data_IF_756387192587
#
_entry.id   IF_756387192587
#
_cell.length_a   1.000
_cell.length_b   1.000
_cell.length_c   1.000
_cell.angle_alpha   90.00
_cell.angle_beta   90.00
_cell.angle_gamma   90.00
#
_symmetry.space_group_name_H-M   'P 1'
#
loop_
_entity.id
_entity.type
_entity.pdbx_description
1 polymer ?
#
# COMPACT_ATOMS: atom_id res chain seq x y z
N UNK A 1 -7.71 -20.98 -22.76
CA UNK A 1 -6.49 -19.69 -22.65
C UNK A 1 -5.32 -20.22 -21.43
N UNK A 2 -4.31 -19.89 -22.16
CA UNK A 2 -3.25 -19.96 -20.85
C UNK A 2 -2.53 -18.88 -20.75
N UNK A 3 -2.84 -17.53 -19.51
CA UNK A 3 -2.43 -16.76 -19.65
C UNK A 3 -0.84 -16.60 -18.70
N UNK A 4 0.05 -15.80 -18.52
CA UNK A 4 0.89 -15.12 -17.28
C UNK A 4 1.38 -13.86 -16.88
N UNK A 5 2.17 -13.73 -15.88
CA UNK A 5 2.62 -12.90 -15.72
C UNK A 5 4.35 -13.05 -15.65
N UNK A 6 5.02 -12.33 -16.54
CA UNK A 6 6.44 -12.34 -16.54
C UNK A 6 7.40 -11.39 -15.69
N UNK A 7 7.94 -11.34 -14.92
CA UNK A 7 9.04 -10.41 -14.78
C UNK A 7 10.39 -10.81 -14.05
N UNK A 8 11.10 -10.45 -13.71
CA UNK A 8 12.19 -10.93 -12.87
C UNK A 8 11.98 -11.37 -11.75
N UNK A 9 11.48 -10.75 -10.74
CA UNK A 9 10.64 -11.19 -9.13
C UNK A 9 9.25 -11.24 -9.03
N UNK A 10 8.85 -12.01 -9.25
CA UNK A 10 7.22 -12.05 -8.71
C UNK A 10 6.63 -12.75 -7.43
N UNK A 11 7.34 -12.43 -6.78
CA UNK A 11 6.94 -13.49 -5.25
C UNK A 11 5.78 -12.64 -4.58
N UNK A 12 5.83 -11.24 -4.43
CA UNK A 12 4.91 -10.72 -3.78
C UNK A 12 3.79 -9.62 -5.01
N UNK A 13 4.08 -10.25 -6.38
CA UNK A 13 2.79 -9.80 -7.00
C UNK A 13 1.30 -10.15 -6.69
N UNK A 14 0.16 -9.32 -6.94
CA UNK A 14 -1.29 -9.48 -6.56
C UNK A 14 -1.82 -9.93 -7.97
N UNK A 15 -1.49 -10.09 -8.64
CA UNK A 15 -1.66 -10.53 -10.57
C UNK A 15 -2.22 -11.73 -10.77
N UNK A 16 -1.71 -12.88 -10.31
CA UNK A 16 -2.55 -13.83 -9.90
C UNK A 16 -3.73 -14.04 -9.20
N UNK A 17 -3.76 -13.49 -7.99
CA UNK A 17 -5.01 -13.66 -7.06
C UNK A 17 -6.26 -12.54 -8.13
N UNK A 18 -5.91 -11.52 -8.35
CA UNK A 18 -6.61 -10.42 -9.14
C UNK A 18 -7.14 -11.26 -10.92
N UNK A 19 -6.37 -12.00 -11.41
CA UNK A 19 -6.67 -12.16 -12.72
C UNK A 19 -7.74 -13.57 -12.76
N UNK A 20 -7.16 -14.45 -11.48
CA UNK A 20 -8.21 -15.64 -11.01
C UNK A 20 -9.01 -15.33 -10.71
N UNK A 21 -9.46 -14.36 -10.02
CA UNK A 21 -10.94 -13.75 -9.60
C UNK A 21 -11.89 -13.19 -11.05
N UNK A 22 -11.29 -12.84 -11.84
CA UNK A 22 -11.94 -12.94 -12.69
C UNK A 22 -12.72 -13.84 -13.64
N UNK A 23 -12.20 -15.17 -13.03
CA UNK A 23 -12.70 -16.33 -13.80
C UNK A 23 -12.46 -16.74 -14.99
N UNK A 24 -12.03 -15.92 -15.83
CA UNK A 24 -11.92 -16.46 -17.42
C UNK A 24 -10.82 -17.23 -17.86
N UNK A 25 -9.47 -17.14 -17.26
CA UNK A 25 -8.33 -18.04 -17.80
C UNK A 25 -7.28 -18.71 -16.21
N UNK A 26 -6.91 -19.64 -16.85
CA UNK A 26 -5.55 -19.57 -15.71
C UNK A 26 -4.34 -18.82 -15.84
N UNK A 27 -3.71 -18.69 -14.83
CA UNK A 27 -3.31 -17.97 -14.58
C UNK A 27 -1.52 -18.06 -14.01
N UNK A 28 -0.63 -18.15 -14.72
CA UNK A 28 0.72 -17.90 -13.94
C UNK A 28 1.65 -17.12 -13.73
N UNK A 29 2.60 -17.33 -12.89
CA UNK A 29 3.83 -16.17 -12.39
C UNK A 29 4.95 -16.98 -13.16
N UNK A 30 5.88 -16.20 -14.10
CA UNK A 30 7.19 -16.91 -14.98
C UNK A 30 7.85 -15.68 -14.23
N UNK A 31 9.18 -16.40 -13.28
CA UNK A 31 10.08 -15.38 -13.22
C UNK A 31 11.10 -15.23 -14.39
N UNK A 32 11.98 -14.57 -14.90
CA UNK A 32 12.39 -14.84 -16.40
C UNK A 32 13.95 -13.79 -15.88
N UNK A 33 15.23 -14.23 -15.98
CA UNK A 33 16.42 -14.02 -16.50
C UNK A 33 16.21 -13.29 -17.96
N UNK A 34 16.91 -11.42 -18.12
CA UNK A 34 17.03 -11.01 -19.01
C UNK A 34 16.98 -11.37 -20.44
N UNK A 35 18.09 -12.77 -20.59
CA UNK A 35 18.68 -13.36 -21.99
C UNK A 35 17.80 -14.59 -22.14
N UNK A 36 16.63 -14.57 -21.73
CA UNK A 36 15.10 -15.64 -21.34
C UNK A 36 14.34 -15.01 -22.32
N UNK A 37 14.26 -13.48 -21.94
CA UNK A 37 13.12 -12.73 -22.77
C UNK A 37 12.11 -13.04 -24.06
N UNK A 38 13.56 -13.21 -24.90
CA UNK A 38 13.02 -13.37 -26.67
C UNK A 38 12.77 -14.73 -26.86
N UNK A 39 13.48 -15.91 -25.98
CA UNK A 39 13.50 -17.04 -26.53
C UNK A 39 11.39 -17.85 -25.36
N UNK A 40 11.06 -16.92 -24.47
CA UNK A 40 10.15 -16.80 -23.83
C UNK A 40 8.83 -16.51 -24.73
N UNK A 41 9.18 -14.98 -25.43
CA UNK A 41 8.23 -14.63 -26.61
C UNK A 41 7.72 -15.32 -27.92
N UNK A 42 9.02 -15.92 -28.33
CA UNK A 42 9.02 -16.99 -29.34
C UNK A 42 8.18 -17.70 -29.03
N UNK A 43 8.89 -18.63 -28.00
CA UNK A 43 8.31 -19.95 -27.52
C UNK A 43 6.90 -20.36 -27.52
N UNK A 44 6.11 -20.04 -27.50
CA UNK A 44 5.01 -19.97 -27.54
C UNK A 44 3.93 -20.69 -27.09
N UNK A 45 4.23 -21.02 -25.68
CA UNK A 45 4.09 -21.56 -24.14
C UNK A 45 2.63 -20.78 -23.87
N UNK A 46 2.24 -19.21 -24.20
CA UNK A 46 1.12 -18.72 -23.63
C UNK A 46 0.51 -17.97 -24.34
N UNK A 47 -0.78 -17.87 -24.36
CA UNK A 47 -1.80 -17.47 -25.51
C UNK A 47 -1.70 -16.21 -25.71
N UNK A 48 -1.72 -15.59 -23.84
CA UNK A 48 -1.52 -13.99 -23.49
C UNK A 48 -0.37 -13.48 -22.15
N UNK A 49 -0.13 -12.38 -22.19
CA UNK A 49 0.15 -12.44 -20.79
C UNK A 49 0.70 -10.73 -20.63
N UNK A 50 1.01 -10.51 -19.26
CA UNK A 50 1.34 -9.26 -18.84
C UNK A 50 2.82 -9.26 -18.53
N UNK A 51 3.59 -8.33 -18.73
CA UNK A 51 4.94 -8.18 -18.84
C UNK A 51 5.00 -6.77 -17.53
N UNK A 52 5.99 -6.98 -16.58
CA UNK A 52 6.50 -6.08 -15.25
C UNK A 52 7.43 -5.85 -15.34
N UNK A 53 8.26 -5.48 -14.48
CA UNK A 53 9.71 -5.11 -13.81
C UNK A 53 10.48 -5.97 -14.12
N UNK A 54 11.69 -5.85 -15.19
CA UNK A 54 12.19 -4.75 -16.08
C UNK A 54 11.78 -4.54 -17.05
N UNK A 55 10.76 -5.45 -17.65
CA UNK A 55 10.74 -6.12 -19.19
C UNK A 55 9.93 -4.94 -20.31
N UNK A 56 9.07 -4.41 -19.83
CA UNK A 56 8.32 -3.68 -20.40
C UNK A 56 8.41 -2.63 -21.31
N UNK A 57 9.89 -2.22 -21.59
CA UNK A 57 10.41 -1.62 -22.65
C UNK A 57 11.03 -2.28 -23.61
N UNK A 58 12.03 -2.96 -22.83
CA UNK A 58 13.02 -4.64 -23.12
C UNK A 58 12.33 -5.17 -24.39
N UNK A 59 10.62 -5.89 -24.13
CA UNK A 59 10.15 -6.57 -24.91
C UNK A 59 9.59 -5.66 -25.94
N UNK A 60 9.42 -4.70 -26.33
CA UNK A 60 9.46 -4.52 -27.46
C UNK A 60 9.85 -4.39 -28.87
N UNK A 61 11.42 -4.81 -28.82
CA UNK A 61 11.40 -5.52 -30.28
C UNK A 61 11.63 -6.53 -30.67
N UNK A 62 10.94 -7.35 -29.49
CA UNK A 62 10.23 -9.05 -29.94
C UNK A 62 8.61 -9.00 -30.52
N UNK A 63 8.12 -8.32 -30.70
CA UNK A 63 6.66 -7.59 -31.05
C UNK A 63 6.49 -7.42 -32.01
N UNK A 64 5.49 -7.83 -32.96
CA UNK A 64 5.37 -7.71 -34.49
C UNK A 64 4.31 -6.42 -34.58
N UNK A 65 3.57 -6.06 -33.55
CA UNK A 65 2.78 -4.80 -33.64
C UNK A 65 2.47 -4.19 -31.99
N UNK A 66 2.72 -2.67 -32.29
CA UNK A 66 2.08 -2.16 -31.14
C UNK A 66 0.46 -1.74 -30.92
N UNK A 67 -0.11 -1.20 -30.10
CA UNK A 67 -1.40 -0.39 -30.11
C UNK A 67 -0.82 0.94 -29.84
N UNK A 68 -1.72 1.96 -30.32
CA UNK A 68 -1.36 3.39 -30.55
C UNK A 68 -0.85 4.02 -28.68
N UNK A 69 -1.12 3.33 -27.94
CA UNK A 69 -0.71 4.02 -26.38
C UNK A 69 0.52 3.24 -26.40
N UNK A 70 1.05 2.34 -26.31
CA UNK A 70 1.95 1.21 -26.64
C UNK A 70 3.03 2.00 -27.09
N UNK A 71 2.87 2.54 -28.83
CA UNK A 71 3.95 3.35 -29.20
C UNK A 71 4.24 4.47 -28.35
N UNK A 72 3.18 5.63 -28.00
CA UNK A 72 2.90 6.92 -27.52
C UNK A 72 3.93 6.74 -26.59
N UNK A 73 3.18 5.50 -25.71
CA UNK A 73 4.24 5.71 -24.00
C UNK A 73 5.97 5.03 -23.88
N UNK A 74 5.93 4.32 -25.17
CA UNK A 74 6.99 3.61 -25.53
C UNK A 74 6.99 2.32 -24.31
N UNK A 75 6.03 1.89 -24.31
CA UNK A 75 6.16 0.42 -23.13
C UNK A 75 4.87 -0.24 -22.94
N UNK A 76 5.62 -1.34 -22.86
CA UNK A 76 3.98 -2.38 -22.95
C UNK A 76 3.89 -3.19 -21.40
N UNK A 77 2.75 -3.30 -21.45
CA UNK A 77 2.77 -5.04 -19.89
C UNK A 77 1.93 -5.22 -20.67
N UNK A 78 0.97 -5.54 -21.48
CA UNK A 78 -0.20 -6.71 -22.06
C UNK A 78 0.48 -6.98 -23.50
N UNK A 79 0.52 -8.37 -23.54
CA UNK A 79 0.51 -8.89 -25.18
C UNK A 79 0.05 -10.43 -24.84
N UNK A 80 -0.80 -10.35 -26.29
CA UNK A 80 -1.11 -11.64 -26.93
C UNK A 80 -1.19 -11.90 -28.20
N UNK A 81 -1.00 -13.08 -28.59
CA UNK A 81 -0.94 -14.01 -29.72
C UNK A 81 -2.19 -13.61 -30.13
N UNK A 82 -2.27 -13.45 -31.86
CA UNK A 82 -3.07 -13.86 -32.77
C UNK A 82 -2.81 -14.10 -34.15
N UNK A 83 -2.95 -15.81 -34.60
CA UNK A 83 -2.52 -15.65 -35.68
C UNK A 83 -0.88 -16.36 -35.76
N UNK A 84 -0.41 -16.89 -34.76
CA UNK A 84 1.02 -16.47 -34.93
C UNK A 84 1.80 -15.15 -34.17
N UNK A 85 1.50 -14.27 -34.17
CA UNK A 85 2.35 -12.73 -34.08
C UNK A 85 1.90 -12.40 -32.87
N UNK A 86 2.64 -11.75 -32.15
CA UNK A 86 2.31 -11.05 -30.69
C UNK A 86 2.11 -9.76 -30.89
N UNK A 87 1.08 -9.59 -30.36
CA UNK A 87 0.64 -7.68 -30.63
C UNK A 87 0.68 -7.29 -28.70
N UNK A 88 1.70 -5.74 -29.02
CA UNK A 88 1.55 -5.56 -27.85
C UNK A 88 0.89 -4.47 -27.30
N UNK A 89 0.37 -4.05 -26.10
CA UNK A 89 -0.68 -3.14 -25.41
C UNK A 89 -0.27 -2.84 -24.31
N UNK A 90 -0.60 -1.27 -24.00
CA UNK A 90 -0.38 -0.41 -22.49
C UNK A 90 -1.47 -0.08 -21.76
N UNK A 91 -1.91 -1.25 -21.02
CA UNK A 91 -2.90 -0.80 -20.25
C UNK A 91 -2.24 -0.63 -18.81
N UNK A 92 -1.51 -0.26 -18.51
CA UNK A 92 -0.87 0.51 -17.37
C UNK A 92 -1.68 1.99 -17.54
N UNK A 93 -1.53 2.64 -18.58
CA UNK A 93 -2.14 4.14 -18.81
C UNK A 93 -4.23 4.36 -18.64
N UNK A 94 -4.86 3.54 -19.08
CA UNK A 94 -6.22 3.63 -18.73
C UNK A 94 -6.03 2.98 -17.49
N UNK A 95 -5.44 1.83 -17.05
CA UNK A 95 -5.46 1.96 -15.35
C UNK A 95 -5.13 3.14 -14.40
N UNK A 96 -3.94 3.95 -14.57
CA UNK A 96 -3.48 5.12 -14.37
C UNK A 96 -4.61 6.14 -14.15
N UNK A 97 -5.50 6.14 -15.21
CA UNK A 97 -6.37 7.13 -15.76
C UNK A 97 -7.29 7.02 -15.10
N UNK A 98 -7.97 5.03 -14.47
CA UNK A 98 -8.81 5.26 -13.86
C UNK A 98 -8.91 5.30 -12.47
N UNK A 99 -7.27 5.04 -11.52
CA UNK A 99 -6.96 5.32 -10.40
C UNK A 99 -7.22 6.91 -10.36
N UNK A 100 -6.07 7.73 -11.24
CA UNK A 100 -6.70 8.85 -10.86
C UNK A 100 -8.21 9.49 -10.84
N UNK A 101 -9.60 9.02 -11.83
CA UNK A 101 -10.68 9.37 -11.70
C UNK A 101 -11.36 9.19 -10.69
N UNK A 102 -10.86 7.85 -9.94
CA UNK A 102 -11.28 7.13 -8.77
C UNK A 102 -11.08 8.23 -7.40
N UNK A 103 -9.99 8.98 -7.51
CA UNK A 103 -9.50 9.22 -5.99
C UNK A 103 -9.99 10.95 -6.58
N UNK A 104 -10.81 11.03 -7.80
CA UNK A 104 -10.97 12.85 -7.64
C UNK A 104 -9.69 13.55 -8.03
N UNK A 105 -8.67 13.46 -8.72
CA UNK A 105 -7.71 13.99 -9.02
C UNK A 105 -7.43 14.15 -10.06
N UNK A 106 -7.64 15.46 -11.03
CA UNK A 106 -7.39 15.97 -12.02
C UNK A 106 -5.76 16.67 -12.50
N UNK A 107 -5.55 16.20 -13.79
CA UNK A 107 -4.15 16.39 -14.07
C UNK A 107 -4.75 18.05 -15.28
N UNK A 108 -5.57 17.93 -15.79
CA UNK A 108 -5.81 18.74 -16.75
C UNK A 108 -5.77 20.26 -16.23
N UNK A 109 -4.78 21.67 -16.89
CA UNK A 109 -4.49 22.53 -16.56
C UNK A 109 -3.74 22.22 -15.22
N UNK A 110 -2.84 21.32 -15.04
CA UNK A 110 -2.06 21.31 -13.62
C UNK A 110 -0.49 21.20 -14.19
N UNK A 111 0.07 21.64 -13.03
CA UNK A 111 2.11 20.84 -13.12
C UNK A 111 2.13 20.11 -12.70
N UNK A 112 2.37 18.54 -13.18
CA UNK A 112 2.58 17.58 -12.86
C UNK A 112 4.06 17.44 -12.72
N UNK A 113 3.96 16.63 -10.99
CA UNK A 113 5.69 15.87 -10.94
C UNK A 113 5.82 14.36 -11.29
N UNK A 114 6.34 14.08 -11.64
CA UNK A 114 6.60 12.65 -12.33
C UNK A 114 7.63 12.07 -11.72
N UNK A 115 7.53 11.61 -10.51
CA UNK A 115 8.90 10.53 -10.30
C UNK A 115 9.01 9.39 -10.63
N UNK A 116 10.19 9.43 -11.39
CA UNK A 116 10.96 8.10 -12.31
C UNK A 116 10.78 8.20 -13.67
N UNK A 117 11.70 7.98 -14.68
CA UNK A 117 11.35 7.84 -15.57
C UNK A 117 11.74 6.50 -16.52
N UNK A 118 11.25 5.75 -15.85
CA UNK A 118 11.28 4.09 -16.17
C UNK A 118 9.84 3.73 -17.16
N UNK A 119 9.70 2.71 -17.14
CA UNK A 119 8.07 2.17 -18.32
C UNK A 119 6.81 3.02 -17.36
N UNK A 120 7.08 2.71 -16.06
CA UNK A 120 5.35 3.30 -15.14
C UNK A 120 5.17 4.91 -15.60
N UNK A 121 6.69 5.57 -15.21
CA UNK A 121 7.10 6.86 -15.85
C UNK A 121 6.64 7.42 -16.64
N UNK A 122 6.92 6.56 -18.01
CA UNK A 122 6.86 6.91 -19.79
C UNK A 122 5.13 7.04 -19.71
N UNK A 123 4.62 6.05 -18.83
CA UNK A 123 3.03 5.78 -18.80
C UNK A 123 2.45 6.91 -18.04
N UNK A 124 2.69 7.62 -16.85
CA UNK A 124 2.36 8.64 -15.99
C UNK A 124 2.57 9.87 -17.10
N UNK A 125 3.59 9.77 -17.71
CA UNK A 125 3.53 10.89 -19.10
C UNK A 125 2.71 11.26 -19.88
N UNK A 126 2.60 10.10 -20.38
CA UNK A 126 1.57 10.14 -21.67
C UNK A 126 0.16 10.38 -21.03
N UNK A 127 0.08 9.36 -19.71
CA UNK A 127 -1.69 10.35 -19.47
C UNK A 127 -1.31 11.56 -19.38
N UNK A 128 -0.36 11.81 -18.52
CA UNK A 128 -0.72 13.76 -18.62
C UNK A 128 -0.56 14.54 -19.62
N UNK A 129 0.09 14.09 -20.74
CA UNK A 129 -0.47 14.88 -21.90
C UNK A 129 -1.45 14.67 -22.29
N UNK A 130 -2.24 13.37 -22.42
CA UNK A 130 -3.52 13.11 -23.24
C UNK A 130 -4.40 13.68 -22.35
N UNK A 131 -4.59 14.03 -21.06
CA UNK A 131 -5.28 14.89 -20.00
C UNK A 131 -5.48 16.27 -19.94
N UNK A 132 -3.97 16.96 -21.04
CA UNK A 132 -3.73 18.25 -21.20
C UNK A 132 -3.11 19.28 -19.54
N UNK A 133 -2.59 18.42 -19.46
CA UNK A 133 -1.43 19.10 -18.23
C UNK A 133 -0.74 20.25 -18.59
N UNK A 134 -0.73 21.20 -17.65
CA UNK A 134 -0.59 22.48 -17.76
C UNK A 134 1.05 22.11 -18.42
N UNK A 135 1.77 21.53 -17.29
CA UNK A 135 3.64 21.40 -16.99
C UNK A 135 3.59 19.84 -16.56
N UNK A 136 4.66 19.18 -17.60
CA UNK A 136 4.61 17.75 -17.05
C UNK A 136 6.21 17.79 -16.60
N UNK A 137 7.11 17.76 -15.07
CA UNK A 137 8.32 18.21 -15.09
C UNK A 137 8.77 16.40 -14.25
N UNK A 138 9.33 15.47 -15.35
CA UNK A 138 9.96 14.06 -14.70
C UNK A 138 11.20 14.55 -13.88
N UNK A 139 11.39 13.82 -12.53
CA UNK A 139 12.86 13.36 -12.20
C UNK A 139 13.03 12.10 -12.23
N UNK A 140 14.40 11.97 -12.18
CA UNK A 140 15.43 11.00 -12.57
C UNK A 140 16.61 11.19 -11.56
N UNK A 141 17.20 10.02 -11.45
CA UNK A 141 19.09 10.10 -10.69
C UNK A 141 19.69 10.97 -11.82
N UNK A 142 19.39 11.03 -12.82
CA UNK A 142 20.45 11.16 -14.01
C UNK A 142 19.75 12.68 -14.59
N UNK A 143 18.77 12.84 -14.58
CA UNK A 143 18.09 13.69 -15.03
C UNK A 143 18.37 15.11 -15.07
N UNK A 144 17.69 16.09 -15.61
CA UNK A 144 18.06 17.73 -15.34
C UNK A 144 17.16 18.21 -14.27
N UNK A 145 16.20 17.47 -13.44
CA UNK A 145 15.40 17.97 -12.89
C UNK A 145 15.39 16.54 -12.10
N UNK A 146 16.36 16.22 -10.70
CA UNK A 146 16.75 15.09 -9.99
C UNK A 146 16.26 15.00 -8.46
N UNK A 147 16.52 13.91 -8.08
CA UNK A 147 16.05 14.16 -6.45
C UNK A 147 17.28 15.46 -5.28
N UNK A 148 18.21 16.28 -5.62
CA UNK A 148 18.87 17.50 -5.69
C UNK A 148 18.25 18.43 -5.21
N UNK A 149 17.18 18.73 -6.39
CA UNK A 149 16.71 20.44 -6.96
C UNK A 149 15.58 19.61 -7.18
N UNK A 150 14.82 18.51 -7.07
CA UNK A 150 13.44 18.58 -6.89
C UNK A 150 12.25 19.99 -6.73
N UNK A 151 13.01 20.30 -5.83
CA UNK A 151 12.20 21.64 -4.58
C UNK A 151 12.60 23.01 -5.25
N UNK A 152 13.06 23.05 -6.41
CA UNK A 152 12.73 24.22 -7.17
C UNK A 152 11.39 24.17 -7.97
N UNK A 153 10.90 22.69 -7.96
CA UNK A 153 9.74 22.95 -9.03
C UNK A 153 8.18 23.20 -7.97
N UNK A 154 8.83 24.32 -7.01
CA UNK A 154 7.64 24.50 -6.20
C UNK A 154 6.54 24.84 -6.64
N UNK A 155 5.87 25.01 -8.18
CA UNK A 155 5.00 25.41 -8.16
C UNK A 155 3.81 23.64 -8.74
N UNK A 156 4.55 22.44 -8.64
CA UNK A 156 3.94 21.51 -8.59
C UNK A 156 2.68 21.24 -8.15
N UNK A 157 1.86 20.60 -8.60
CA UNK A 157 0.23 20.86 -8.43
C UNK A 157 -0.22 19.65 -7.86
N UNK A 158 0.42 18.62 -8.79
CA UNK A 158 -0.03 17.26 -8.60
C UNK A 158 1.78 16.09 -8.41
N UNK A 159 1.72 15.22 -7.51
CA UNK A 159 3.35 14.68 -8.18
C UNK A 159 2.35 13.79 -7.95
N UNK A 160 3.39 12.53 -8.91
CA UNK A 160 2.81 11.05 -9.33
C UNK A 160 3.89 9.89 -9.04
N UNK A 161 4.47 9.33 -7.89
CA UNK A 161 5.40 8.21 -7.71
C UNK A 161 5.27 7.23 -9.05
N UNK A 162 6.05 6.97 -9.51
CA UNK A 162 6.29 5.96 -10.72
C UNK A 162 7.53 4.85 -10.14
N UNK A 163 8.17 5.50 -9.50
CA UNK A 163 9.51 4.87 -8.95
C UNK A 163 8.91 3.40 -7.79
N UNK A 164 9.94 2.25 -7.92
CA UNK A 164 9.99 1.88 -6.71
C UNK A 164 10.34 1.94 -4.86
N UNK A 165 10.35 3.14 -4.89
CA UNK A 165 10.95 3.90 -3.40
C UNK A 165 9.89 3.86 -2.41
N UNK A 166 10.12 3.35 -1.44
CA UNK A 166 8.65 2.90 -0.85
C UNK A 166 7.71 1.49 -0.78
N UNK A 167 8.53 0.73 -1.80
CA UNK A 167 8.03 -0.67 -1.63
C UNK A 167 8.25 -1.55 -1.13
N UNK A 168 7.63 -2.31 -0.47
CA UNK A 168 7.66 -3.68 -0.12
C UNK A 168 9.26 -4.49 -0.94
N UNK A 169 10.32 -4.62 0.52
CA UNK A 169 10.23 -4.90 1.36
C UNK A 169 10.89 -3.64 2.35
N UNK A 170 11.44 -2.51 1.80
CA UNK A 170 11.51 -0.86 2.24
C UNK A 170 11.02 0.34 2.17
N UNK A 171 9.85 -0.34 3.31
CA UNK A 171 8.50 0.75 2.93
C UNK A 171 8.57 1.83 3.82
N UNK A 172 9.88 1.98 4.64
CA UNK A 172 10.27 2.77 5.37
C UNK A 172 11.28 4.39 5.28
N UNK A 173 10.81 4.35 3.59
CA UNK A 173 11.76 5.05 2.90
C UNK A 173 11.09 6.19 2.30
N UNK A 174 11.06 7.69 3.01
CA UNK A 174 10.74 8.79 2.21
C UNK A 174 11.28 9.39 0.81
N UNK A 175 10.48 9.12 0.21
CA UNK A 175 11.33 9.75 -1.06
C UNK A 175 11.57 11.36 -1.24
N UNK A 176 9.93 11.77 -1.05
CA UNK A 176 10.20 13.50 -0.80
C UNK A 176 9.68 13.97 0.16
N UNK A 177 10.09 15.25 1.19
CA UNK A 177 8.85 16.20 2.17
C UNK A 177 8.01 16.90 1.08
N UNK A 178 6.28 15.99 0.97
CA UNK A 178 5.42 16.82 0.02
C UNK A 178 4.63 18.42 0.62
N UNK A 179 5.47 18.42 1.94
CA UNK A 179 4.98 19.91 3.10
C UNK A 179 5.93 21.13 2.22
N UNK A 180 7.32 20.60 1.25
CA UNK A 180 7.91 21.58 0.65
C UNK A 180 7.35 22.17 -0.84
N UNK A 181 6.03 21.64 -0.96
CA UNK A 181 5.35 22.13 -2.47
C UNK A 181 3.86 22.70 -1.94
N UNK A 182 4.27 24.16 -1.91
CA UNK A 182 3.09 25.04 -1.58
C UNK A 182 1.84 25.02 -1.75
N UNK A 183 1.82 24.69 -3.33
CA UNK A 183 0.83 24.67 -4.21
C UNK A 183 0.48 22.83 -4.58
N UNK A 184 0.87 22.10 -3.96
CA UNK A 184 0.06 20.46 -3.74
C UNK A 184 -1.06 20.52 -3.51
N UNK A 185 -1.96 19.95 -4.05
CA UNK A 185 -3.76 19.34 -4.49
C UNK A 185 -3.44 17.94 -3.97
N UNK A 186 -2.36 17.42 -4.96
CA UNK A 186 -2.81 15.46 -4.72
C UNK A 186 -1.32 14.89 -5.03
N UNK A 187 -1.83 13.70 -4.36
CA UNK A 187 -0.32 13.02 -4.61
C UNK A 187 -0.87 11.83 -4.95
N UNK A 188 -0.28 11.16 -5.93
CA UNK A 188 -0.78 9.49 -6.42
C UNK A 188 0.33 8.77 -6.28
N UNK A 189 0.35 7.58 -6.15
CA UNK A 189 1.25 6.61 -6.25
C UNK A 189 1.07 5.26 -6.22
N UNK A 190 1.61 4.60 -7.67
CA UNK A 190 1.97 3.35 -8.12
C UNK A 190 1.91 2.22 -7.52
N UNK A 191 2.13 2.70 -6.42
CA UNK A 191 2.72 1.13 -5.28
C UNK A 191 1.39 0.99 -4.68
N UNK A 192 1.46 -0.43 -4.38
CA UNK A 192 0.26 -1.29 -4.39
C UNK A 192 0.60 -2.22 -2.94
N UNK A 193 1.82 -1.95 -2.70
CA UNK A 193 2.11 -2.73 -1.49
C UNK A 193 3.69 -2.49 -0.77
N UNK A 194 3.37 -1.51 0.47
CA UNK A 194 2.04 -1.24 1.16
C UNK A 194 1.53 -0.74 0.83
N UNK A 195 -0.09 -0.86 0.90
CA UNK A 195 -1.63 0.09 0.20
C UNK A 195 -0.97 1.21 0.43
N UNK A 196 -0.35 2.14 1.69
CA UNK A 196 -0.13 3.24 1.65
C UNK A 196 1.54 3.68 1.45
N UNK A 197 1.81 3.95 1.07
CA UNK A 197 3.57 4.60 1.19
C UNK A 197 3.61 5.72 1.87
N UNK A 198 4.69 5.91 3.14
CA UNK A 198 4.79 6.89 3.75
C UNK A 198 4.90 8.62 3.03
N UNK A 199 4.97 8.53 1.28
CA UNK A 199 4.72 9.86 1.12
C UNK A 199 3.27 10.26 0.72
N UNK A 200 2.52 8.69 0.74
CA UNK A 200 1.23 9.14 1.08
C UNK A 200 -0.02 9.26 2.18
N UNK A 201 0.92 8.65 3.01
CA UNK A 201 0.73 9.04 4.86
C UNK A 201 1.08 10.87 4.87
N UNK A 202 2.08 11.03 4.75
CA UNK A 202 2.79 12.60 4.99
C UNK A 202 1.71 13.40 3.86
N UNK A 203 1.43 13.13 2.74
CA UNK A 203 0.01 13.69 1.48
C UNK A 203 -1.28 13.47 2.77
N UNK A 204 -1.76 12.91 2.91
CA UNK A 204 -2.90 12.39 4.17
C UNK A 204 -2.78 13.24 5.30
N UNK A 205 -2.12 13.28 5.89
CA UNK A 205 -1.81 14.06 6.79
C UNK A 205 -1.67 15.69 6.68
N UNK A 206 -1.09 15.86 5.41
CA UNK A 206 -1.66 17.49 5.00
C UNK A 206 -3.04 17.62 4.03
N UNK A 207 -3.55 17.08 4.12
CA UNK A 207 -4.88 17.27 4.14
C UNK A 207 -4.87 16.86 2.79
N UNK A 208 -4.01 16.65 1.88
CA UNK A 208 -4.21 16.38 0.35
C UNK A 208 -5.02 15.12 -0.11
N UNK A 209 -5.33 15.78 -1.33
CA UNK A 209 -6.10 13.93 -2.10
C UNK A 209 -4.57 13.23 -2.18
N UNK A 210 -5.05 11.58 -2.43
CA UNK A 210 -4.19 10.82 -2.01
C UNK A 210 -4.69 9.48 -2.93
N UNK A 211 -3.91 8.94 -3.62
CA UNK A 211 -4.55 7.44 -3.67
C UNK A 211 -3.08 6.65 -4.03
N UNK A 212 -3.46 5.64 -3.63
CA UNK A 212 -1.94 3.99 -3.37
C UNK A 212 -2.30 3.53 -4.98
N UNK A 213 -1.64 2.33 -5.23
CA UNK A 213 -1.63 2.24 -6.59
C UNK A 213 -2.59 0.79 -6.58
N UNK A 214 -3.58 0.18 -5.78
CA UNK A 214 -4.51 -0.53 -5.94
C UNK A 214 -4.75 -0.96 -6.82
N UNK A 215 -5.89 0.09 -7.45
CA UNK A 215 -6.88 0.54 -7.99
C UNK A 215 -6.20 0.89 -9.41
N UNK A 216 -5.39 1.24 -10.15
CA UNK A 216 -4.26 1.22 -10.82
C UNK A 216 -3.89 -0.51 -11.44
N UNK A 217 -3.87 -1.47 -10.46
CA UNK A 217 -3.28 -2.55 -10.36
C UNK A 217 -3.99 -3.42 -11.02
N UNK A 218 -5.74 -3.51 -10.03
CA UNK A 218 -6.96 -3.76 -10.56
C UNK A 218 -7.63 -3.41 -12.11
N UNK A 219 -7.23 -2.30 -12.25
CA UNK A 219 -7.87 -1.96 -13.44
C UNK A 219 -7.48 -2.18 -14.96
N UNK A 220 -5.95 -2.12 -14.78
CA UNK A 220 -4.85 -2.38 -15.50
C UNK A 220 -5.19 -4.26 -15.98
N UNK A 221 -5.27 -4.63 -14.79
CA UNK A 221 -5.57 -5.83 -15.05
C UNK A 221 -7.00 -6.84 -15.72
N UNK A 222 -8.19 -5.75 -15.21
CA UNK A 222 -9.47 -6.20 -16.07
C UNK A 222 -8.90 -5.39 -17.68
N UNK A 223 -8.37 -4.19 -17.89
CA UNK A 223 -8.30 -4.14 -19.41
C UNK A 223 -7.00 -4.71 -19.98
N UNK A 224 -6.36 -5.43 -19.54
CA UNK A 224 -5.31 -6.59 -19.95
C UNK A 224 -6.27 -8.25 -20.66
N UNK A 225 -7.45 -8.47 -19.45
CA UNK A 225 -8.41 -9.44 -19.23
C UNK A 225 -9.28 -9.24 -20.69
N UNK A 226 -10.18 -8.01 -21.31
CA UNK A 226 -10.82 -7.44 -22.01
C UNK A 226 -9.64 -7.51 -23.47
N UNK A 227 -8.01 -7.63 -23.60
CA UNK A 227 -7.29 -7.81 -24.52
C UNK A 227 -7.46 -9.14 -24.54
N UNK A 228 -7.10 -9.92 -23.68
CA UNK A 228 -6.71 -11.20 -23.82
C UNK A 228 -8.40 -11.92 -23.89
N UNK A 229 -9.09 -11.80 -23.98
CA UNK A 229 -10.53 -12.51 -24.51
C UNK A 229 -11.28 -11.49 -25.21
N UNK A 230 -10.77 -10.64 -25.74
CA UNK A 230 -11.63 -9.98 -27.42
C UNK A 230 -12.41 -9.29 -26.71
N UNK A 231 -12.64 -9.13 -25.69
CA UNK A 231 -14.33 -8.70 -25.15
C UNK A 231 -14.16 -7.72 -24.44
N UNK A 232 -14.88 -6.62 -24.23
CA UNK A 232 -14.92 -5.66 -23.55
C UNK A 232 -15.83 -6.17 -22.25
N UNK A 233 -15.43 -6.37 -21.07
CA UNK A 233 -16.31 -6.65 -19.96
C UNK A 233 -16.70 -5.11 -18.77
N UNK A 234 -17.60 -5.57 -17.98
CA UNK A 234 -18.30 -4.31 -17.46
C UNK A 234 -17.20 -4.07 -16.29
N UNK A 235 -17.06 -2.59 -16.83
CA UNK A 235 -15.98 -2.00 -15.85
C UNK A 235 -16.21 -2.54 -13.94
N UNK A 236 -17.68 -2.51 -13.54
CA UNK A 236 -17.74 -2.87 -12.16
C UNK A 236 -17.05 -3.73 -11.55
N UNK A 237 -16.88 -4.78 -12.27
CA UNK A 237 -15.72 -5.76 -11.77
C UNK A 237 -14.49 -5.48 -11.43
N UNK A 238 -13.98 -4.46 -11.56
CA UNK A 238 -12.46 -3.69 -11.36
C UNK A 238 -13.23 -3.36 -9.16
N UNK A 239 -14.09 -2.89 -9.08
CA UNK A 239 -14.72 -2.24 -7.38
C UNK A 239 -14.97 -3.40 -6.42
N UNK A 240 -15.46 -4.27 -7.75
CA UNK A 240 -15.81 -5.54 -6.48
C UNK A 240 -14.41 -6.30 -6.23
N UNK A 241 -13.13 -6.33 -7.37
CA UNK A 241 -12.10 -7.13 -7.59
C UNK A 241 -11.17 -6.03 -6.50
N UNK A 242 -11.47 -5.22 -6.41
CA UNK A 242 -10.65 -3.89 -5.47
C UNK A 242 -11.01 -4.26 -4.02
N UNK A 243 -12.17 -4.06 -3.73
CA UNK A 243 -12.70 -4.03 -2.43
C UNK A 243 -12.19 -5.51 -1.98
N UNK A 244 -12.47 -6.76 -2.71
CA UNK A 244 -11.75 -8.37 -2.40
C UNK A 244 -10.65 -8.23 -1.86
N UNK A 245 -9.32 -7.93 -2.70
CA UNK A 245 -8.39 -7.52 -2.07
C UNK A 245 -8.30 -6.52 -1.29
N UNK A 246 -8.28 -5.27 -1.59
CA UNK A 246 -8.45 -4.45 -0.20
C UNK A 246 -8.51 -5.33 1.35
N UNK A 247 -9.94 -6.24 1.45
CA UNK A 247 -10.45 -6.53 2.21
C UNK A 247 -8.97 -7.62 2.86
N UNK A 248 -9.14 -8.12 1.87
CA UNK A 248 -7.41 -9.86 2.16
C UNK A 248 -6.73 -9.00 2.83
N UNK A 249 -6.25 -7.72 2.17
CA UNK A 249 -4.52 -7.19 2.23
C UNK A 249 -4.71 -6.18 3.63
N UNK A 250 -5.42 -5.25 4.04
CA UNK A 250 -6.01 -4.68 4.67
C UNK A 250 -5.95 -5.27 6.00
N UNK A 251 -4.98 -4.42 7.00
CA UNK A 251 -4.53 -4.87 8.40
C UNK A 251 -6.26 -4.13 9.76
N UNK A 252 -6.37 -4.83 10.58
CA UNK A 252 -7.08 -3.98 11.55
C UNK A 252 -5.95 -3.85 12.92
N UNK A 253 -5.56 -2.70 13.28
CA UNK A 253 -4.61 -1.93 14.25
C UNK A 253 -5.13 -1.77 15.38
N UNK A 254 -5.10 -2.31 16.40
CA UNK A 254 -5.71 -1.77 17.75
C UNK A 254 -4.49 -0.93 18.64
N UNK A 255 -5.25 0.38 19.08
CA UNK A 255 -4.43 0.95 19.83
C UNK A 255 -5.26 1.38 21.18
N UNK A 256 -4.73 1.94 21.94
CA UNK A 256 -5.28 2.44 23.11
C UNK A 256 -4.57 2.18 24.72
N UNK A 257 -5.04 2.50 25.51
CA UNK A 257 -4.80 2.58 27.10
C UNK A 257 -4.16 0.98 27.61
N UNK A 258 -3.05 0.70 28.13
CA UNK A 258 -3.18 -0.37 28.98
C UNK A 258 -4.32 -0.24 29.61
N UNK A 259 -4.61 -2.07 29.42
CA UNK A 259 -6.07 -2.46 29.97
C UNK A 259 -7.41 -2.21 29.31
N UNK A 260 -7.10 -1.23 27.98
CA UNK A 260 -8.52 -1.23 27.14
C UNK A 260 -9.29 -2.27 26.39
N UNK A 261 -8.33 -3.79 26.90
CA UNK A 261 -9.23 -4.53 26.11
C UNK A 261 -8.77 -4.84 25.00
N UNK A 262 -7.80 -4.13 24.33
CA UNK A 262 -7.41 -5.05 22.84
C UNK A 262 -7.23 -6.46 22.20
N UNK A 263 -6.50 -6.71 23.37
CA UNK A 263 -5.93 -8.17 22.95
C UNK A 263 -7.07 -8.74 22.45
N UNK A 264 -8.37 -9.00 23.77
CA UNK A 264 -9.16 -9.87 24.08
C UNK A 264 -10.35 -9.39 22.81
N UNK A 265 -10.44 -8.16 22.23
CA UNK A 265 -11.06 -8.03 21.14
C UNK A 265 -10.78 -7.94 19.95
N UNK A 266 -9.45 -8.05 19.75
CA UNK A 266 -8.15 -8.49 18.41
C UNK A 266 -8.29 -9.60 18.25
N UNK A 267 -8.43 -10.66 19.43
CA UNK A 267 -8.40 -12.08 19.13
C UNK A 267 -10.52 -12.51 18.74
N UNK A 268 -11.31 -11.55 19.18
CA UNK A 268 -12.64 -12.12 18.43
C UNK A 268 -12.92 -11.31 17.24
N UNK A 269 -11.98 -10.30 16.67
CA UNK A 269 -12.29 -9.41 15.53
C UNK A 269 -11.68 -10.11 15.08
N UNK A 270 -10.60 -11.03 14.90
CA UNK A 270 -9.61 -11.69 14.29
C UNK A 270 -10.47 -13.02 13.78
N UNK A 271 -11.16 -14.01 14.28
CA UNK A 271 -12.02 -14.72 14.40
C UNK A 271 -12.97 -14.78 13.40
N UNK A 272 -13.86 -13.17 13.59
CA UNK A 272 -15.08 -12.91 13.07
C UNK A 272 -14.67 -12.96 11.25
N UNK A 273 -13.57 -12.10 11.54
CA UNK A 273 -13.14 -11.53 9.58
C UNK A 273 -12.04 -12.57 9.78
N UNK A 274 -11.99 -13.98 10.10
CA UNK A 274 -10.94 -14.72 9.37
C UNK A 274 -9.63 -14.94 9.61
N UNK A 275 -8.87 -13.56 9.79
CA UNK A 275 -8.29 -12.90 9.89
C UNK A 275 -6.67 -13.95 10.75
N UNK A 276 -5.21 -13.68 10.59
CA UNK A 276 -4.47 -13.53 11.45
C UNK A 276 -4.97 -12.78 12.47
N UNK A 277 -3.88 -13.34 13.86
CA UNK A 277 -4.10 -12.69 15.04
C UNK A 277 -2.24 -12.62 15.45
N UNK A 278 -1.99 -10.71 15.65
CA UNK A 278 -0.61 -10.94 16.51
C UNK A 278 -0.99 -9.66 17.52
N UNK A 279 -0.12 -9.97 18.44
CA UNK A 279 0.06 -9.06 19.81
C UNK A 279 1.55 -8.71 20.03
N UNK A 280 2.15 -7.21 19.36
CA UNK A 280 3.36 -6.77 19.77
C UNK A 280 3.68 -7.06 21.04
N UNK A 281 3.26 -6.62 22.30
CA UNK A 281 4.12 -7.25 23.45
C UNK A 281 4.40 -8.90 23.46
N UNK A 282 3.34 -9.65 22.63
CA UNK A 282 3.82 -10.98 22.79
C UNK A 282 5.33 -11.59 21.73
N UNK A 283 5.28 -10.67 20.55
CA UNK A 283 6.18 -11.10 19.88
C UNK A 283 7.60 -10.29 20.21
N UNK A 284 7.36 -9.06 21.21
CA UNK A 284 8.72 -8.42 21.89
C UNK A 284 9.44 -9.64 23.25
N UNK A 285 8.50 -10.04 23.68
CA UNK A 285 9.07 -11.23 25.14
C UNK A 285 9.17 -12.57 23.70
N UNK A 286 8.38 -13.04 22.64
CA UNK A 286 9.70 -13.97 22.09
C UNK A 286 10.69 -13.10 21.71
N UNK A 287 10.82 -12.48 21.29
CA UNK A 287 12.59 -12.21 20.53
C UNK A 287 12.94 -11.44 21.75
N UNK A 288 13.18 -11.69 23.03
CA UNK A 288 13.81 -10.21 23.76
C UNK A 288 13.89 -12.19 24.46
N UNK A 289 13.34 -13.14 24.76
CA UNK A 289 13.36 -14.03 25.60
C UNK A 289 12.90 -13.91 27.40
N UNK A 290 12.70 -13.08 27.44
CA UNK A 290 12.03 -12.46 28.75
C UNK A 290 11.07 -11.83 28.35
N UNK A 291 10.52 -11.72 29.57
CA UNK A 291 8.87 -10.65 30.06
C UNK A 291 9.54 -9.25 29.69
N UNK A 292 8.29 -8.62 29.87
CA UNK A 292 8.82 -6.99 29.64
C UNK A 292 9.07 -6.74 30.94
N UNK A 293 8.40 -7.17 32.22
CA UNK A 293 9.29 -6.21 33.05
C UNK A 293 10.54 -6.52 33.28
N UNK A 294 11.34 -7.51 32.70
CA UNK A 294 12.47 -7.94 33.01
C UNK A 294 13.22 -7.32 31.75
N UNK A 295 13.10 -7.09 31.17
CA UNK A 295 13.39 -6.49 29.99
C UNK A 295 13.61 -4.42 30.98
N UNK A 296 12.76 -4.11 31.29
CA UNK A 296 12.56 -2.99 31.89
C UNK A 296 13.46 -3.01 32.86
N UNK A 297 13.89 -3.95 33.72
CA UNK A 297 14.45 -3.84 35.17
C UNK A 297 16.29 -3.87 34.65
N UNK A 298 16.48 -4.71 33.62
CA UNK A 298 17.76 -5.29 33.25
C UNK A 298 18.01 -4.50 31.99
N UNK A 299 17.59 -3.74 31.26
CA UNK A 299 17.98 -2.97 30.01
C UNK A 299 16.90 -1.64 29.96
N UNK A 300 16.36 -1.42 31.05
CA UNK A 300 15.90 -0.08 30.95
C UNK A 300 15.16 0.22 29.52
N UNK A 301 14.09 1.14 29.60
CA UNK A 301 13.03 1.66 28.55
C UNK A 301 13.21 1.27 27.19
N UNK A 302 14.61 2.75 27.37
CA UNK A 302 15.22 2.98 25.50
C UNK A 302 15.52 1.49 24.54
N UNK A 303 16.03 0.51 25.48
CA UNK A 303 15.97 -0.72 24.86
C UNK A 303 14.66 -1.50 24.46
N UNK A 304 13.49 -1.06 25.56
CA UNK A 304 12.60 -1.43 24.90
C UNK A 304 11.64 -1.11 23.86
N UNK A 305 11.93 0.13 23.75
CA UNK A 305 11.64 1.05 22.76
C UNK A 305 12.35 0.58 21.82
N UNK A 306 13.53 0.42 21.71
CA UNK A 306 14.47 0.19 20.05
C UNK A 306 13.61 -1.26 19.41
N UNK A 307 13.58 -2.15 20.33
CA UNK A 307 12.56 -3.42 20.18
C UNK A 307 11.55 -3.70 19.43
N UNK A 308 10.43 -2.47 20.31
CA UNK A 308 8.91 -2.12 20.21
C UNK A 308 8.95 -1.60 18.79
N UNK A 309 9.89 -1.08 18.20
CA UNK A 309 10.00 -0.22 16.68
C UNK A 309 10.07 -1.18 16.06
N UNK A 310 11.07 -2.20 15.86
CA UNK A 310 11.81 -3.43 15.15
C UNK A 310 10.39 -4.34 15.21
N UNK A 311 9.92 -4.85 15.73
CA UNK A 311 8.47 -5.35 15.86
C UNK A 311 7.39 -5.01 15.40
N UNK A 312 7.18 -3.68 15.49
CA UNK A 312 5.84 -2.90 14.74
C UNK A 312 6.73 -2.68 13.57
N UNK A 313 7.68 -2.55 12.89
CA UNK A 313 8.25 -1.65 11.62
C UNK A 313 7.55 -4.27 10.74
N UNK A 314 8.15 -4.98 11.50
CA UNK A 314 7.67 -6.11 10.82
C UNK A 314 6.25 -6.52 11.28
N UNK A 315 5.39 -6.37 12.26
CA UNK A 315 4.11 -6.74 11.83
C UNK A 315 3.28 -5.59 11.23
N UNK A 316 3.74 -4.44 10.52
CA UNK A 316 3.29 -3.11 9.81
C UNK A 316 3.45 -3.63 8.44
N UNK A 317 4.40 -4.71 8.38
CA UNK A 317 4.29 -5.17 6.75
C UNK A 317 3.73 -6.60 6.48
N UNK A 318 2.99 -6.80 7.89
CA UNK A 318 1.78 -8.25 7.44
C UNK A 318 0.49 -7.66 6.29
N UNK A 319 0.26 -8.55 6.12
CA UNK A 319 -1.11 -8.09 5.29
C UNK A 319 -2.09 -9.32 6.08
N UNK A 320 -3.64 -8.81 6.32
CA UNK A 320 -5.03 -9.26 6.37
C UNK A 320 -4.62 -9.98 7.59
N UNK A 321 -3.81 -9.23 8.81
CA UNK A 321 -3.85 -9.39 10.38
C UNK A 321 -4.46 -8.47 10.97
N UNK A 322 -4.97 -8.61 12.03
CA UNK A 322 -5.19 -8.20 13.55
C UNK A 322 -4.40 -7.82 14.73
N UNK A 323 -3.45 -6.67 14.97
CA UNK A 323 -2.04 -6.54 15.45
C UNK A 323 -3.18 -5.57 17.09
N UNK A 324 -2.96 -5.97 17.72
CA UNK A 324 -2.68 -5.69 18.96
C UNK A 324 -1.44 -4.62 19.55
N UNK A 325 -1.24 -3.78 19.92
CA UNK A 325 -0.27 -3.24 20.28
C UNK A 325 -0.07 -3.05 21.90
N UNK A 326 0.97 -2.67 22.03
CA UNK A 326 1.16 -2.01 23.34
C UNK A 326 1.04 -0.99 23.61
N UNK A 327 0.29 -0.36 25.05
CA UNK A 327 0.09 1.18 25.11
C UNK A 327 1.05 2.23 24.76
N UNK A 328 1.95 2.16 24.53
CA UNK A 328 3.23 2.98 24.25
C UNK A 328 3.64 3.20 22.89
N UNK A 329 2.88 2.62 22.14
CA UNK A 329 2.94 2.06 20.48
C UNK A 329 3.47 3.85 19.91
N UNK A 330 2.42 4.71 20.45
CA UNK A 330 2.32 5.96 19.94
C UNK A 330 3.22 7.09 20.25
N UNK A 331 4.09 6.60 20.84
CA UNK A 331 4.75 7.67 21.88
C UNK A 331 6.27 7.55 20.74
N UNK A 332 6.25 6.60 19.74
CA UNK A 332 7.07 7.23 18.53
C UNK A 332 6.20 7.11 17.67
N UNK A 333 6.88 8.37 16.62
CA UNK A 333 5.97 8.49 15.36
C UNK A 333 5.93 7.64 13.99
N UNK A 334 7.60 7.16 14.48
CA UNK A 334 7.85 5.73 13.59
C UNK A 334 7.01 4.36 13.59
N UNK A 335 6.43 4.56 14.50
CA UNK A 335 5.35 3.31 14.77
C UNK A 335 3.72 3.50 14.19
N UNK A 336 3.90 4.78 13.76
CA UNK A 336 2.55 5.03 13.20
C UNK A 336 2.65 5.01 11.82
N UNK A 337 3.67 5.08 11.13
CA UNK A 337 3.94 4.77 9.54
C UNK A 337 3.73 3.52 9.10
N UNK A 338 4.78 3.09 10.32
CA UNK A 338 4.78 1.21 10.04
C UNK A 338 3.42 0.83 9.87
N UNK A 339 2.47 0.82 11.22
CA UNK A 339 1.04 0.40 11.45
C UNK A 339 0.18 1.41 10.30
N UNK A 340 0.06 2.09 10.23
CA UNK A 340 -1.20 2.84 9.03
C UNK A 340 -0.35 2.80 7.62
N UNK A 341 0.61 1.90 6.93
CA UNK A 341 1.20 1.48 5.70
C UNK A 341 -0.16 0.31 5.03
N UNK A 342 -0.62 -0.49 5.98
CA UNK A 342 -1.04 -1.59 5.78
C UNK A 342 -2.28 -1.48 6.39
N UNK A 343 -2.69 -0.75 7.74
CA UNK A 343 -3.66 -0.85 8.61
C UNK A 343 -4.62 0.12 8.78
N UNK A 344 -5.94 -0.33 8.81
CA UNK A 344 -7.54 0.64 9.24
C UNK A 344 -6.94 1.02 11.41
N UNK A 345 -6.35 1.99 11.75
CA UNK A 345 -6.19 2.12 13.01
C UNK A 345 -7.18 2.49 13.67
N UNK A 346 -8.05 1.30 14.74
CA UNK A 346 -8.67 1.82 15.52
C UNK A 346 -8.37 2.04 16.94
N UNK A 347 -8.87 3.20 17.49
CA UNK A 347 -8.76 3.31 19.31
C UNK A 347 -9.26 2.41 19.84
N UNK A 348 -9.25 1.83 20.70
CA UNK A 348 -9.73 1.60 21.99
C UNK A 348 -10.19 2.12 22.67
N UNK A 349 -11.34 3.54 23.29
CA UNK A 349 -11.10 4.05 24.12
C UNK A 349 -11.75 4.12 25.64
N UNK A 350 -11.57 3.62 26.90
CA UNK A 350 -12.35 2.91 27.89
C UNK A 350 -11.73 3.94 28.91
N UNK A 351 -12.59 4.42 29.98
CA UNK A 351 -12.18 5.54 30.65
C UNK A 351 -11.24 4.61 31.66
N UNK A 352 -10.70 5.73 31.87
CA UNK A 352 -8.68 5.26 33.22
C UNK A 352 -10.05 4.67 34.10
N UNK A 353 -10.89 4.70 34.47
CA UNK A 353 -11.46 4.37 36.15
C UNK A 353 -11.93 2.71 36.00
N UNK A 354 -11.87 2.16 35.16
CA UNK A 354 -12.39 1.15 34.10
C UNK A 354 -11.18 0.21 33.59
N UNK A 355 -10.25 0.77 33.90
CA UNK A 355 -8.56 0.09 33.14
C UNK A 355 -8.47 -0.99 34.49
N UNK A 356 -7.88 -1.98 34.11
CA UNK A 356 -7.24 -2.91 34.76
C UNK A 356 -5.70 -2.49 35.25
N UNK A 357 -5.24 -2.80 36.73
CA UNK A 357 -4.29 -2.35 37.09
C UNK A 357 -2.92 -4.02 37.13
N UNK A 358 -3.18 -4.67 36.70
CA UNK A 358 -2.89 -6.38 36.88
C UNK A 358 -1.65 -6.33 35.69
N UNK A 359 -0.50 -6.75 36.54
CA UNK A 359 0.73 -6.89 35.80
C UNK A 359 1.64 -5.84 34.52
N UNK A 360 1.96 -4.66 35.49
CA UNK A 360 2.20 -3.36 34.63
C UNK A 360 3.16 -2.52 35.27
N UNK A 361 4.22 -2.44 34.20
CA UNK A 361 5.77 -1.81 35.01
C UNK A 361 5.53 -0.46 34.90
N UNK A 362 4.80 0.19 34.28
CA UNK A 362 4.23 1.93 34.57
C UNK A 362 3.06 1.90 34.84
N UNK A 363 2.33 1.60 35.15
CA UNK A 363 0.97 1.69 35.47
C UNK A 363 0.66 1.41 36.92
N UNK A 364 1.32 1.37 37.97
CA UNK A 364 1.12 0.88 39.20
C UNK A 364 0.51 1.42 40.01
N UNK A 365 -0.36 2.53 40.15
CA UNK A 365 -1.36 3.32 40.51
C UNK A 365 -2.68 3.88 39.51
N UNK A 366 -3.08 4.53 40.36
CA UNK A 366 -4.41 5.63 39.45
C UNK A 366 -4.33 6.46 38.98
N UNK A 367 -3.05 7.28 39.95
CA UNK A 367 -2.59 8.66 39.52
C UNK A 367 -1.42 8.22 38.48
N UNK A 368 -0.81 7.32 38.57
CA UNK A 368 -0.01 7.33 37.57
C UNK A 368 -1.07 7.25 35.90
N UNK A 369 -1.72 6.37 35.80
CA UNK A 369 -2.69 6.14 34.53
C UNK A 369 -3.48 7.03 34.21
N UNK A 370 -3.94 8.37 35.24
CA UNK A 370 -4.24 8.99 34.34
C UNK A 370 -3.14 10.26 34.04
N UNK A 371 -2.01 10.15 34.78
CA UNK A 371 -0.72 11.43 33.76
C UNK A 371 -0.53 10.72 32.38
N UNK A 372 -0.74 9.49 32.82
CA UNK A 372 0.00 8.33 31.39
C UNK A 372 -1.43 9.04 30.59
N UNK A 373 -2.48 9.00 30.96
CA UNK A 373 -3.96 9.25 29.86
C UNK A 373 -3.79 10.47 29.30
N UNK A 374 -3.18 11.97 29.85
CA UNK A 374 -3.29 13.03 29.83
C UNK A 374 -2.24 13.24 28.26
N UNK A 375 -1.22 12.39 28.49
CA UNK A 375 -0.21 12.88 27.49
C UNK A 375 -0.48 12.00 26.21
N UNK A 376 -1.11 10.65 26.47
CA UNK A 376 -1.41 9.20 25.26
C UNK A 376 -2.39 10.27 25.08
N UNK A 377 -3.39 10.45 25.25
CA UNK A 377 -5.04 10.86 24.73
C UNK A 377 -5.01 11.69 23.35
N UNK A 378 -4.22 12.86 23.17
CA UNK A 378 -3.99 13.39 22.00
C UNK A 378 -3.64 12.86 20.95
N UNK A 379 -2.68 11.58 21.28
CA UNK A 379 -1.61 11.27 20.07
C UNK A 379 -2.35 9.50 20.13
N UNK A 380 -3.53 9.15 21.12
CA UNK A 380 -4.43 8.07 20.16
C UNK A 380 -5.58 8.88 19.19
N UNK A 381 -5.73 9.84 19.89
CA UNK A 381 -6.56 10.46 18.82
C UNK A 381 -6.43 11.23 17.71
N UNK A 382 -5.11 11.16 17.58
CA UNK A 382 -4.44 11.89 16.27
C UNK A 382 -4.20 10.78 15.18
N UNK A 383 -3.57 10.01 15.89
CA UNK A 383 -3.30 8.34 14.63
C UNK A 383 -4.39 7.73 14.93
N UNK A 384 -5.06 7.34 15.16
CA UNK A 384 -6.94 7.10 14.89
C UNK A 384 -7.11 7.08 13.81
N UNK A 385 -7.82 5.91 12.93
CA UNK A 385 -8.91 6.42 11.91
C UNK A 385 -10.06 6.80 12.38
N UNK A 386 -10.36 5.68 13.52
CA UNK A 386 -11.50 5.27 14.06
C UNK A 386 -11.63 4.70 16.02
N UNK A 387 -12.39 5.88 16.01
CA UNK A 387 -12.53 5.21 17.44
C UNK A 387 -13.61 4.97 18.08
N UNK A 388 -13.44 3.80 18.61
CA UNK A 388 -14.40 2.81 19.34
C UNK A 388 -14.74 2.99 20.97
N UNK A 389 -15.67 3.26 21.34
CA UNK A 389 -15.98 3.30 22.54
C UNK A 389 -15.89 1.95 23.22
N UNK A 390 -15.04 1.92 24.34
CA UNK A 390 -15.23 0.04 25.03
C UNK A 390 -15.70 0.77 26.55
N UNK A 391 -17.04 0.72 26.64
CA UNK A 391 -17.49 0.65 27.56
C UNK A 391 -17.83 -0.39 28.66
N UNK A 392 -18.05 -1.56 28.04
CA UNK A 392 -18.44 -2.54 29.01
C UNK A 392 -18.91 -3.30 28.18
N UNK A 393 -19.55 -3.27 26.71
CA UNK A 393 -20.30 -4.17 26.20
C UNK A 393 -19.14 -4.30 25.14
N UNK A 394 -18.73 -5.69 25.62
CA UNK A 394 -17.56 -6.59 24.34
C UNK A 394 -17.98 -6.78 23.29
N UNK A 395 -19.60 -7.41 23.07
CA UNK A 395 -19.70 -7.89 22.04
C UNK A 395 -19.68 -6.51 20.63
N UNK A 396 -20.39 -5.73 21.22
CA UNK A 396 -20.90 -4.17 20.49
C UNK A 396 -19.57 -3.73 20.04
N UNK A 397 -18.40 -3.78 21.11
CA UNK A 397 -17.15 -3.21 20.83
C UNK A 397 -16.38 -4.05 19.28
N UNK A 398 -16.49 -5.02 19.58
CA UNK A 398 -16.05 -5.94 18.14
C UNK A 398 -17.38 -6.13 16.96
N UNK A 399 -18.52 -5.88 17.08
CA UNK A 399 -19.37 -5.86 16.52
C UNK A 399 -18.65 -4.13 15.67
N UNK A 400 -19.00 -3.40 15.89
CA UNK A 400 -18.52 -1.93 15.57
C UNK A 400 -17.41 -1.76 14.91
N UNK A 401 -15.97 -2.75 14.63
CA UNK A 401 -14.88 -2.78 14.16
C UNK A 401 -15.13 -3.61 12.90
N UNK A 402 -16.26 -4.56 12.85
CA UNK A 402 -15.75 -5.69 12.31
C UNK A 402 -16.90 -5.29 11.32
N UNK A 403 -18.12 -4.51 11.79
CA UNK A 403 -18.58 -3.57 10.51
C UNK A 403 -17.86 -2.56 9.69
N UNK A 404 -17.41 -1.27 10.69
CA UNK A 404 -16.74 0.03 9.62
C UNK A 404 -15.70 -1.36 9.05
N UNK A 405 -15.18 -2.41 9.20
CA UNK A 405 -14.14 -2.84 8.25
C UNK A 405 -14.60 -3.15 7.13
N UNK A 406 -16.04 -3.98 7.23
CA UNK A 406 -16.03 -4.39 6.00
C UNK A 406 -17.04 -3.52 4.95
N UNK A 407 -16.96 -1.94 5.41
CA UNK A 407 -17.19 -1.02 4.39
C UNK A 407 -16.42 -0.53 3.51
#
# INVERSE_FOLDING_TARGET
MKCALIGQTLSHSYSKNIHEKFGFYNYDLVELEPDRLENFVRGGGYDAFNVTIPYKTQIIPYLDKLDDIAVEAGAVNTVVRIGGKMYGYNTDAPGMAYMLKRAGITLTNKNVLILGSGGTGKTASFVAKKTKAAKITTVSRKGEVNYTNVYEQSDAQVIINATPVGMYPYTDVRLLDVTKFPHLEAVADVIYNPLQTRMITDARAAGLKTTGGLSMLVAQAKFAMDVFTKKRHDDAIIESVYDDILKETRNVVLIGMPGSGKTSVGKAVARRLMKKYADSDAVIVERAGCTIPEIFEKKGEKYFRSIEKQVISDLGKCRGTVISTGGGVILNPENYYSLAQNGVIYYLKRPASDLSLRNRPLSKDRHALEEMEKVRLPLYSRYADKIIENDGDFFACVEQITEDFNK
#
